data_IF_248200382191
#
_entry.id   IF_248200382191
#
_cell.length_a   1.000
_cell.length_b   1.000
_cell.length_c   1.000
_cell.angle_alpha   90.00
_cell.angle_beta   90.00
_cell.angle_gamma   90.00
#
_symmetry.space_group_name_H-M   'P 1'
#
loop_
_entity.id
_entity.type
_entity.pdbx_description
1 polymer ?
#
# COMPACT_ATOMS: atom_id res chain seq x y z
N UNK A 1 -25.67 -5.10 -2.93
CA UNK A 1 -24.77 -5.68 -4.04
C UNK A 1 -23.93 -4.20 -4.39
N UNK A 2 -24.27 -2.99 -4.57
CA UNK A 2 -23.88 -1.56 -4.88
C UNK A 2 -22.15 -1.60 -3.80
N UNK A 3 -22.99 -1.94 -2.79
CA UNK A 3 -21.56 -1.13 -1.79
C UNK A 3 -20.46 -2.18 -1.96
N UNK A 4 -20.60 -3.26 -1.95
CA UNK A 4 -19.25 -4.14 -2.58
C UNK A 4 -18.85 -4.09 -3.68
N UNK A 5 -19.49 -3.21 -5.29
CA UNK A 5 -19.06 -2.78 -6.06
C UNK A 5 -18.03 -2.25 -6.19
N UNK A 6 -18.72 -1.17 -4.95
CA UNK A 6 -17.84 0.24 -4.84
C UNK A 6 -16.52 -0.05 -4.36
N UNK A 7 -16.59 -0.99 -3.39
CA UNK A 7 -15.48 -1.49 -2.20
C UNK A 7 -14.24 -1.60 -3.20
N UNK A 8 -14.44 -1.79 -4.15
CA UNK A 8 -13.15 -2.24 -5.84
C UNK A 8 -12.61 -1.03 -5.91
N UNK A 9 -13.26 0.17 -5.67
CA UNK A 9 -12.68 1.44 -6.04
C UNK A 9 -11.35 1.66 -5.60
N UNK A 10 -11.72 1.59 -4.20
CA UNK A 10 -10.91 1.39 -2.78
C UNK A 10 -9.58 0.81 -2.65
N UNK A 11 -9.44 -0.57 -3.82
CA UNK A 11 -8.48 -1.27 -3.96
C UNK A 11 -7.64 -0.34 -5.37
N UNK A 12 -7.59 1.32 -5.70
CA UNK A 12 -6.78 1.84 -6.27
C UNK A 12 -7.02 2.94 -5.47
N UNK A 13 -7.09 2.91 -4.20
CA UNK A 13 -7.37 3.98 -3.41
C UNK A 13 -7.64 5.20 -3.86
N UNK A 14 -9.25 4.60 -4.76
CA UNK A 14 -9.99 5.95 -5.56
C UNK A 14 -11.27 5.91 -4.39
N UNK A 15 -12.10 7.01 -4.85
CA UNK A 15 -13.08 7.41 -3.95
C UNK A 15 -13.95 6.75 -5.36
N UNK A 16 -14.98 6.13 -4.89
CA UNK A 16 -16.08 5.14 -5.77
C UNK A 16 -17.32 6.51 -5.98
N UNK A 17 -17.68 7.10 -6.24
CA UNK A 17 -18.35 8.58 -6.42
C UNK A 17 -17.40 9.00 -7.82
N UNK A 18 -16.44 8.95 -7.80
CA UNK A 18 -15.64 9.69 -9.62
C UNK A 18 -14.62 8.61 -9.70
N UNK A 19 -14.60 7.29 -9.12
CA UNK A 19 -13.91 6.10 -10.16
C UNK A 19 -14.15 6.01 -11.49
N UNK A 20 -13.88 5.66 -11.97
CA UNK A 20 -13.66 4.53 -13.72
C UNK A 20 -14.57 3.59 -12.81
N UNK A 21 -15.31 3.30 -14.45
CA UNK A 21 -16.13 2.10 -14.48
C UNK A 21 -15.15 0.88 -14.86
N UNK A 22 -13.94 1.20 -15.06
CA UNK A 22 -12.80 -0.02 -15.45
C UNK A 22 -12.53 -0.62 -14.44
N UNK A 23 -12.85 0.21 -13.26
CA UNK A 23 -12.62 -0.41 -12.07
C UNK A 23 -12.81 -1.39 -11.34
N UNK A 24 -14.16 -2.26 -11.99
CA UNK A 24 -14.98 -3.32 -11.64
C UNK A 24 -14.58 -4.30 -12.51
N UNK A 25 -13.75 -4.38 -13.28
CA UNK A 25 -12.72 -5.43 -13.88
C UNK A 25 -12.06 -5.91 -12.59
N UNK A 26 -11.35 -5.39 -11.59
CA UNK A 26 -11.17 -5.84 -10.87
C UNK A 26 -11.80 -7.24 -9.82
N UNK A 27 -12.88 -6.76 -9.54
CA UNK A 27 -14.02 -7.90 -8.95
C UNK A 27 -14.37 -9.19 -10.50
N UNK A 28 -14.32 -8.78 -11.42
CA UNK A 28 -14.56 -10.03 -12.36
C UNK A 28 -12.67 -10.56 -12.72
N UNK A 29 -11.83 -10.13 -12.09
CA UNK A 29 -10.47 -10.69 -12.02
C UNK A 29 -10.39 -11.58 -10.97
N UNK A 30 -10.73 -11.24 -9.71
CA UNK A 30 -10.65 -12.24 -8.59
C UNK A 30 -12.29 -13.49 -9.04
N UNK A 31 -12.81 -13.12 -9.79
CA UNK A 31 -14.11 -14.20 -9.74
C UNK A 31 -13.65 -15.27 -10.88
N UNK A 32 -13.18 -14.93 -12.20
CA UNK A 32 -12.39 -15.83 -12.85
C UNK A 32 -10.86 -17.00 -12.33
N UNK A 33 -9.77 -15.74 -11.60
CA UNK A 33 -8.89 -16.26 -11.54
C UNK A 33 -8.68 -16.57 -10.14
N UNK A 34 -9.94 -16.49 -9.13
CA UNK A 34 -9.30 -17.09 -7.84
C UNK A 34 -8.76 -15.92 -6.93
N UNK A 35 -8.67 -16.36 -5.74
CA UNK A 35 -7.78 -15.43 -4.57
C UNK A 35 -7.15 -16.58 -3.41
N UNK A 36 -6.15 -16.47 -3.68
CA UNK A 36 -5.54 -17.63 -2.71
C UNK A 36 -4.69 -16.84 -1.61
N UNK A 37 -4.84 -18.21 -0.96
CA UNK A 37 -4.13 -17.69 1.04
C UNK A 37 -2.86 -18.39 0.91
N UNK A 38 -1.65 -17.42 0.95
CA UNK A 38 -0.41 -18.48 1.11
C UNK A 38 -0.15 -18.86 2.66
N UNK A 39 -0.11 -20.14 2.98
CA UNK A 39 0.17 -21.05 4.37
C UNK A 39 1.32 -20.04 4.92
N UNK A 40 0.59 -19.68 5.69
CA UNK A 40 1.59 -18.96 6.84
C UNK A 40 2.12 -17.27 6.69
N UNK A 41 1.13 -17.19 5.74
CA UNK A 41 0.94 -15.45 5.64
C UNK A 41 1.57 -15.05 4.14
N UNK A 42 1.07 -13.52 3.83
CA UNK A 42 1.61 -13.66 2.90
C UNK A 42 3.03 -13.13 2.66
N UNK A 43 3.73 -12.51 3.93
CA UNK A 43 5.30 -12.76 4.28
C UNK A 43 5.97 -13.79 3.84
N UNK A 44 5.53 -14.90 3.57
CA UNK A 44 6.03 -16.74 3.81
C UNK A 44 6.38 -16.05 1.52
N UNK A 45 5.57 -15.40 1.05
CA UNK A 45 5.85 -14.40 -0.27
C UNK A 45 6.96 -13.99 -0.59
N UNK A 46 7.52 -13.18 -0.04
CA UNK A 46 8.90 -12.21 0.50
C UNK A 46 9.76 -13.10 0.65
N UNK A 47 9.63 -13.93 1.77
CA UNK A 47 10.97 -15.08 2.36
C UNK A 47 11.15 -15.75 0.61
N UNK A 48 10.35 -16.46 0.27
CA UNK A 48 10.43 -16.79 -0.87
C UNK A 48 11.62 -16.42 -2.21
N UNK A 49 10.65 -15.26 -2.02
CA UNK A 49 11.12 -14.25 -3.26
C UNK A 49 12.69 -13.75 -3.04
N UNK A 50 13.16 -13.82 -1.71
CA UNK A 50 14.33 -13.41 -1.21
C UNK A 50 15.13 -14.08 -1.35
N UNK A 51 14.78 -15.70 -0.74
CA UNK A 51 15.44 -16.83 -0.79
C UNK A 51 15.97 -17.52 -2.59
N UNK A 52 15.13 -17.01 -3.52
CA UNK A 52 15.04 -17.30 -4.62
C UNK A 52 16.20 -16.26 -5.23
N UNK A 53 16.18 -14.99 -4.98
CA UNK A 53 16.63 -14.08 -5.46
C UNK A 53 18.26 -14.17 -4.78
N UNK A 54 18.79 -14.37 -3.68
CA UNK A 54 20.18 -15.36 -3.53
C UNK A 54 20.47 -16.15 -3.98
N UNK A 55 19.71 -17.28 -4.32
CA UNK A 55 20.03 -18.38 -5.77
C UNK A 55 20.42 -17.83 -6.33
N UNK A 56 19.77 -16.65 -7.01
CA UNK A 56 20.29 -16.02 -8.28
C UNK A 56 21.64 -15.27 -7.93
N UNK A 57 22.52 -14.93 -7.02
CA UNK A 57 23.32 -14.03 -6.53
C UNK A 57 22.88 -12.62 -6.18
N UNK A 58 21.67 -12.17 -5.83
CA UNK A 58 21.62 -11.28 -5.59
C UNK A 58 22.13 -10.83 -4.17
N UNK A 59 22.59 -9.60 -4.51
CA UNK A 59 23.47 -9.29 -3.33
C UNK A 59 22.62 -8.29 -2.18
N UNK A 60 22.00 -8.62 -1.02
CA UNK A 60 21.16 -7.80 -0.37
C UNK A 60 21.96 -6.89 1.02
N UNK A 61 21.63 -5.86 1.04
CA UNK A 61 22.27 -4.37 2.19
C UNK A 61 20.92 -4.28 2.32
N UNK A 62 20.37 -4.36 4.11
CA UNK A 62 19.87 -3.83 4.96
C UNK A 62 20.47 -2.84 5.78
N UNK A 63 19.22 -2.33 6.70
CA UNK A 63 19.45 -0.91 7.18
C UNK A 63 20.24 0.03 6.69
N UNK A 64 20.45 0.25 5.18
CA UNK A 64 21.30 0.78 4.64
C UNK A 64 20.19 1.47 3.62
N UNK A 65 20.34 3.37 4.16
CA UNK A 65 19.49 4.15 3.41
C UNK A 65 19.63 4.97 2.48
N UNK A 66 19.19 4.90 0.82
CA UNK A 66 19.56 5.51 0.16
C UNK A 66 19.27 7.05 -0.09
N UNK A 67 20.20 7.93 0.29
CA UNK A 67 19.45 9.74 0.31
C UNK A 67 19.34 10.20 -0.85
N UNK A 68 20.24 9.89 -2.18
CA UNK A 68 20.24 10.22 -3.15
C UNK A 68 20.47 9.19 -4.24
N UNK A 69 19.69 9.72 -5.59
CA UNK A 69 19.89 9.25 -6.69
C UNK A 69 20.95 9.88 -7.85
N UNK A 70 22.61 9.66 -7.86
CA UNK A 70 23.33 10.82 -8.48
C UNK A 70 23.20 10.49 -9.96
N UNK A 71 23.53 11.67 -10.90
CA UNK A 71 22.93 11.96 -12.26
C UNK A 71 23.89 12.88 -13.03
N UNK A 72 23.92 13.00 -13.74
CA UNK A 72 24.75 14.03 -14.68
C UNK A 72 23.95 15.24 -15.00
N UNK A 73 22.57 14.75 -14.79
CA UNK A 73 21.41 15.60 -15.48
C UNK A 73 20.90 14.91 -16.73
N UNK A 74 21.52 14.09 -17.32
CA UNK A 74 21.07 13.39 -18.78
C UNK A 74 20.49 11.73 -18.07
N UNK A 75 21.84 11.32 -17.39
CA UNK A 75 21.97 9.77 -16.93
C UNK A 75 21.84 9.73 -15.42
N UNK A 76 21.42 8.08 -15.27
CA UNK A 76 21.61 8.53 -13.63
C UNK A 76 23.20 7.45 -13.84
N UNK A 77 24.01 8.16 -12.36
CA UNK A 77 25.43 7.73 -12.06
C UNK A 77 25.79 6.96 -10.91
N UNK A 78 25.03 6.75 -10.32
CA UNK A 78 24.62 5.84 -9.13
C UNK A 78 23.77 6.28 -8.07
N UNK A 79 23.96 6.16 -6.94
CA UNK A 79 23.88 6.53 -5.81
C UNK A 79 24.84 7.11 -4.24
N UNK A 80 23.90 7.78 -3.34
CA UNK A 80 24.29 8.11 -2.52
C UNK A 80 24.13 7.56 -0.96
N UNK A 81 24.79 7.04 0.12
CA UNK A 81 24.05 6.17 1.28
C UNK A 81 24.34 7.35 2.03
N UNK A 82 23.28 7.01 3.45
CA UNK A 82 23.12 7.30 4.55
C UNK A 82 24.62 7.54 5.39
N UNK A 83 25.82 6.74 4.87
CA UNK A 83 27.07 6.45 5.87
C UNK A 83 27.59 6.91 5.32
N UNK A 84 27.58 7.96 4.07
CA UNK A 84 28.61 8.59 3.18
C UNK A 84 29.16 7.57 2.20
N UNK A 85 28.82 6.53 2.26
CA UNK A 85 29.34 5.77 0.75
C UNK A 85 28.66 6.57 -0.29
N UNK A 86 29.11 6.51 -1.42
CA UNK A 86 29.09 6.93 -3.16
C UNK A 86 29.22 5.28 -3.78
N UNK A 87 28.10 4.91 -4.45
CA UNK A 87 28.56 3.81 -5.18
C UNK A 87 27.66 4.26 -6.71
N UNK A 88 28.79 3.89 -7.52
CA UNK A 88 28.68 4.12 -9.20
C UNK A 88 27.84 2.83 -10.02
N UNK A 89 26.39 3.15 -10.60
CA UNK A 89 26.09 2.48 -11.23
C UNK A 89 24.84 3.05 -12.38
N UNK A 90 24.96 2.22 -13.60
CA UNK A 90 24.43 3.11 -14.52
C UNK A 90 23.10 2.33 -14.74
N UNK A 91 22.36 1.54 -14.04
CA UNK A 91 20.96 0.94 -14.00
C UNK A 91 20.66 1.55 -12.71
N UNK A 92 19.90 2.06 -12.35
CA UNK A 92 19.08 2.16 -11.21
C UNK A 92 17.59 2.05 -10.76
N UNK A 93 16.62 0.86 -10.15
CA UNK A 93 15.67 0.42 -9.89
C UNK A 93 15.54 0.71 -8.95
N UNK A 94 14.42 1.92 -8.65
CA UNK A 94 13.47 2.53 -7.90
C UNK A 94 12.52 1.91 -7.12
N UNK A 95 12.60 1.04 -5.89
CA UNK A 95 10.81 0.73 -5.48
C UNK A 95 10.50 1.32 -4.28
N UNK A 96 10.42 2.53 -4.30
CA UNK A 96 9.94 3.80 -3.41
C UNK A 96 8.84 4.56 -3.94
N UNK A 97 7.97 4.89 -3.44
CA UNK A 97 7.12 6.07 -4.17
C UNK A 97 7.72 6.61 -5.26
N UNK A 98 7.21 6.83 -6.14
CA UNK A 98 7.90 7.70 -7.39
C UNK A 98 7.27 9.08 -6.88
N UNK A 99 6.53 9.63 -6.24
CA UNK A 99 6.93 10.73 -5.30
C UNK A 99 8.18 11.26 -4.63
N UNK A 100 8.32 10.23 -4.09
CA UNK A 100 9.05 10.55 -3.42
C UNK A 100 10.91 10.22 -3.98
N UNK A 101 10.70 9.95 -5.21
CA UNK A 101 11.88 9.55 -6.16
C UNK A 101 12.32 10.38 -7.10
N UNK A 102 11.13 11.33 -7.52
CA UNK A 102 11.50 12.30 -8.36
C UNK A 102 11.71 13.18 -7.23
N UNK A 103 11.16 13.86 -5.77
CA UNK A 103 10.96 14.96 -5.13
C UNK A 103 11.88 15.27 -4.12
N UNK A 104 12.02 13.69 -3.66
CA UNK A 104 13.12 13.83 -2.65
C UNK A 104 14.71 13.13 -3.01
N UNK A 105 14.58 12.17 -3.77
CA UNK A 105 15.79 11.50 -4.25
C UNK A 105 16.59 11.85 -5.15
N UNK A 106 16.56 12.60 -6.05
CA UNK A 106 16.82 13.14 -7.25
C UNK A 106 16.38 14.51 -7.10
N UNK A 107 18.40 15.39 -6.74
CA UNK A 107 18.16 16.77 -5.70
C UNK A 107 18.26 17.68 -7.36
N UNK A 108 18.01 18.61 -7.29
CA UNK A 108 18.59 19.84 -7.93
C UNK A 108 17.32 20.05 -9.61
N UNK A 109 17.55 21.02 -10.01
CA UNK A 109 16.64 21.22 -11.11
C UNK A 109 16.98 20.51 -12.69
N UNK A 110 16.21 19.24 -12.94
CA UNK A 110 16.50 18.65 -13.72
C UNK A 110 15.58 18.64 -14.80
N UNK A 111 16.01 19.10 -16.14
CA UNK A 111 15.06 19.85 -17.19
C UNK A 111 13.76 18.51 -17.66
N UNK A 112 14.53 17.63 -17.66
CA UNK A 112 13.69 16.48 -18.72
C UNK A 112 12.77 15.60 -16.81
N UNK A 113 12.93 15.82 -16.20
CA UNK A 113 12.09 15.60 -14.88
C UNK A 113 10.95 16.57 -14.43
N UNK A 114 10.95 17.83 -14.76
CA UNK A 114 10.26 18.79 -14.53
C UNK A 114 8.59 18.52 -15.19
N UNK A 115 8.31 17.52 -16.20
CA UNK A 115 7.29 17.09 -16.75
C UNK A 115 6.73 16.25 -15.47
N UNK A 116 7.11 15.58 -15.10
CA UNK A 116 7.16 14.47 -14.63
C UNK A 116 6.51 14.58 -13.39
N UNK A 117 7.31 15.43 -12.51
CA UNK A 117 7.27 16.51 -11.42
C UNK A 117 6.08 17.49 -11.13
N UNK A 118 5.82 18.02 -12.41
CA UNK A 118 4.56 18.88 -12.52
C UNK A 118 3.44 18.24 -12.78
N UNK A 119 3.41 16.77 -13.14
CA UNK A 119 2.34 15.84 -13.16
C UNK A 119 2.24 15.23 -11.61
N UNK A 120 3.08 14.58 -10.67
CA UNK A 120 2.91 13.93 -9.88
C UNK A 120 2.11 15.38 -8.69
N UNK A 121 2.91 16.24 -9.06
CA UNK A 121 2.35 17.67 -7.80
C UNK A 121 0.44 17.85 -8.63
N UNK A 122 -0.20 17.50 -9.56
CA UNK A 122 -1.16 17.70 -9.80
C UNK A 122 -1.69 16.55 -10.34
N UNK A 123 -1.28 15.33 -9.50
CA UNK A 123 -2.13 14.34 -9.30
C UNK A 123 -2.40 13.91 -7.94
N UNK A 124 -4.06 13.29 -7.68
CA UNK A 124 -4.76 13.27 -6.13
C UNK A 124 -4.32 12.17 -5.52
N UNK A 125 -3.32 12.39 -5.03
CA UNK A 125 -3.17 11.19 -3.54
C UNK A 125 -4.18 9.80 -3.97
N UNK A 126 -3.66 8.57 -3.01
CA UNK A 126 -4.61 7.68 -3.17
C UNK A 126 -5.13 8.25 -1.53
N UNK A 127 -6.09 7.79 -1.13
CA UNK A 127 -6.19 7.43 0.37
C UNK A 127 -5.59 6.80 1.22
N UNK A 128 -5.43 6.60 2.34
CA UNK A 128 -4.34 5.75 3.07
C UNK A 128 -5.22 5.13 3.90
N UNK A 129 -4.51 3.92 5.20
CA UNK A 129 -5.50 3.06 5.18
C UNK A 129 -5.06 3.16 6.90
N UNK A 130 -5.60 2.97 8.10
CA UNK A 130 -5.60 2.80 9.49
C UNK A 130 -5.72 1.45 9.66
N UNK A 131 -4.57 0.42 10.10
CA UNK A 131 -4.94 -0.88 10.39
C UNK A 131 -4.32 -1.70 11.65
N UNK A 132 -4.89 -2.75 12.11
CA UNK A 132 -4.79 -3.36 13.38
C UNK A 132 -4.40 -4.87 13.25
N UNK A 133 -3.52 -5.37 14.26
CA UNK A 133 -3.08 -6.28 13.85
C UNK A 133 -3.37 -6.85 15.38
N UNK A 134 -4.38 -7.79 15.36
CA UNK A 134 -4.79 -8.75 16.77
C UNK A 134 -4.18 -9.88 16.78
N UNK A 135 -3.75 -9.87 18.08
CA UNK A 135 -3.29 -11.85 18.09
C UNK A 135 -4.47 -12.08 19.64
N UNK A 136 -5.12 -13.00 19.64
CA UNK A 136 -6.46 -13.25 20.00
C UNK A 136 -6.03 -14.30 20.81
N UNK A 137 -6.74 -14.92 21.70
CA UNK A 137 -6.62 -16.09 22.49
C UNK A 137 -7.99 -17.19 22.09
N UNK A 138 -7.59 -18.47 22.58
CA UNK A 138 -8.90 -19.24 21.76
C UNK A 138 -10.42 -18.66 21.80
N UNK A 139 -11.33 -18.84 21.52
CA UNK A 139 -12.69 -18.73 21.50
C UNK A 139 -13.61 -19.76 22.06
N UNK A 140 -14.31 -19.38 23.33
CA UNK A 140 -15.61 -20.98 23.18
C UNK A 140 -16.03 -20.84 22.49
N UNK A 141 -16.50 -19.53 21.98
CA UNK A 141 -17.78 -19.58 20.92
C UNK A 141 -16.98 -18.95 19.85
N UNK A 142 -16.68 -19.99 18.70
CA UNK A 142 -16.54 -19.31 17.12
C UNK A 142 -17.45 -18.49 16.65
N UNK A 143 -16.89 -17.33 16.04
CA UNK A 143 -17.57 -15.83 15.39
C UNK A 143 -18.11 -16.60 14.28
N UNK A 144 -18.34 -17.68 13.72
CA UNK A 144 -18.56 -18.01 12.53
C UNK A 144 -18.30 -17.10 11.15
N UNK A 145 -16.81 -16.52 11.58
CA UNK A 145 -16.50 -15.55 10.39
C UNK A 145 -15.70 -16.60 9.03
N UNK A 146 -15.62 -15.88 7.95
CA UNK A 146 -15.29 -16.37 6.93
C UNK A 146 -13.13 -15.66 7.00
N UNK A 147 -12.54 -16.14 6.11
CA UNK A 147 -11.34 -15.55 6.23
C UNK A 147 -11.17 -14.27 5.62
N UNK A 148 -12.18 -13.65 4.75
CA UNK A 148 -12.20 -12.33 4.68
C UNK A 148 -13.88 -12.07 4.97
N UNK A 149 -13.96 -10.65 5.71
CA UNK A 149 -14.74 -10.38 5.75
C UNK A 149 -15.51 -8.52 5.92
N UNK A 150 -16.26 -8.31 5.27
CA UNK A 150 -16.66 -6.87 5.28
C UNK A 150 -17.68 -6.04 5.72
N UNK A 151 -17.55 -5.87 7.03
CA UNK A 151 -18.97 -4.57 7.79
C UNK A 151 -18.67 -3.43 7.33
N UNK A 152 -19.89 -2.87 6.30
CA UNK A 152 -20.57 -2.14 5.98
C UNK A 152 -20.90 -0.97 7.12
N UNK A 153 -20.59 0.23 7.24
CA UNK A 153 -21.87 1.44 7.79
C UNK A 153 -23.47 1.45 6.69
N UNK A 154 -24.50 2.25 7.78
CA UNK A 154 -25.53 2.63 6.89
C UNK A 154 -25.19 3.46 5.90
N UNK A 155 -24.87 4.77 5.96
CA UNK A 155 -24.38 5.26 5.10
C UNK A 155 -22.78 5.11 4.41
N UNK A 156 -22.60 4.86 3.41
CA UNK A 156 -21.26 4.55 2.86
C UNK A 156 -20.80 5.38 2.03
N UNK A 157 -21.64 6.09 1.45
CA UNK A 157 -21.20 7.56 1.17
C UNK A 157 -20.39 8.77 1.50
N UNK A 158 -21.02 8.46 2.90
CA UNK A 158 -20.36 9.42 4.08
C UNK A 158 -18.89 9.35 4.25
N UNK A 159 -18.45 8.13 4.31
CA UNK A 159 -17.15 7.35 4.45
C UNK A 159 -15.95 8.44 3.47
N UNK A 160 -16.21 8.28 2.61
CA UNK A 160 -15.41 9.20 1.02
C UNK A 160 -15.86 10.87 1.60
N UNK A 161 -16.62 10.77 2.21
CA UNK A 161 -16.85 12.14 2.55
C UNK A 161 -16.04 12.74 3.56
N UNK A 162 -15.61 12.21 4.44
CA UNK A 162 -14.62 11.69 5.26
C UNK A 162 -13.28 12.49 5.37
N UNK A 163 -13.08 11.21 3.93
CA UNK A 163 -11.47 10.99 3.25
C UNK A 163 -11.00 11.89 2.62
N UNK A 164 -11.84 12.02 1.69
CA UNK A 164 -11.87 12.74 0.77
C UNK A 164 -12.00 13.95 0.72
N UNK A 165 -13.22 14.65 1.05
CA UNK A 165 -13.59 16.09 1.02
C UNK A 165 -13.59 16.90 2.54
N UNK A 166 -13.92 16.22 4.05
CA UNK A 166 -13.23 16.61 5.25
C UNK A 166 -12.03 16.40 5.52
N UNK A 167 -11.19 15.56 4.99
CA UNK A 167 -10.06 14.98 5.45
C UNK A 167 -9.75 14.46 6.69
N UNK A 168 -10.64 14.04 7.47
CA UNK A 168 -10.83 13.81 8.91
C UNK A 168 -11.24 11.99 9.06
N UNK A 169 -10.51 11.43 9.88
CA UNK A 169 -11.12 9.87 10.22
C UNK A 169 -12.71 9.79 10.17
N UNK A 170 -12.75 8.65 9.38
CA UNK A 170 -14.57 8.07 9.18
C UNK A 170 -14.52 7.93 10.54
N UNK A 171 -16.25 8.36 11.10
CA UNK A 171 -16.53 7.80 12.57
C UNK A 171 -16.97 6.70 12.23
N UNK A 172 -18.01 6.49 11.18
CA UNK A 172 -18.42 4.93 11.26
C UNK A 172 -18.05 4.36 9.65
N UNK A 173 -16.95 3.80 10.18
CA UNK A 173 -15.89 3.14 8.74
C UNK A 173 -16.55 1.70 8.35
N UNK A 174 -16.64 1.56 7.09
CA UNK A 174 -16.16 0.13 6.52
C UNK A 174 -15.09 -0.44 6.94
N UNK A 175 -15.48 -1.70 7.81
CA UNK A 175 -14.03 -2.63 8.48
C UNK A 175 -13.97 -3.34 7.56
N UNK A 176 -12.71 -3.59 6.73
CA UNK A 176 -12.32 -4.83 6.75
C UNK A 176 -11.72 -6.06 7.85
N UNK A 177 -11.86 -7.10 7.81
CA UNK A 177 -11.59 -7.54 8.89
C UNK A 177 -10.83 -9.46 7.84
N UNK A 178 -9.96 -9.33 7.94
CA UNK A 178 -9.19 -10.94 7.66
C UNK A 178 -9.00 -11.43 9.02
N UNK A 179 -9.43 -13.03 8.93
CA UNK A 179 -9.61 -13.79 9.74
C UNK A 179 -9.27 -14.91 9.26
N UNK A 180 -7.94 -15.14 9.15
CA UNK A 180 -7.57 -16.44 8.15
C UNK A 180 -7.40 -17.43 9.36
N UNK A 181 -7.41 -19.15 9.00
CA UNK A 181 -7.60 -20.01 9.94
C UNK A 181 -6.59 -20.40 9.16
N UNK A 182 -5.05 -20.28 9.62
CA UNK A 182 -4.09 -20.43 9.67
C UNK A 182 -3.24 -21.21 10.95
N UNK A 183 -3.30 -22.01 11.47
CA UNK A 183 -2.68 -22.61 12.59
C UNK A 183 -0.89 -21.91 12.58
N UNK A 184 -0.48 -22.10 11.54
CA UNK A 184 1.11 -21.66 11.12
C UNK A 184 1.38 -20.33 11.24
N UNK A 185 0.43 -19.33 11.34
CA UNK A 185 0.56 -18.16 11.57
C UNK A 185 0.70 -17.33 13.28
N UNK A 186 -0.17 -18.66 13.95
CA UNK A 186 0.13 -18.62 15.54
C UNK A 186 1.13 -19.24 16.00
N UNK A 187 1.77 -18.71 17.38
CA UNK A 187 2.61 -19.82 17.82
C UNK A 187 1.80 -20.59 19.04
N UNK A 188 0.56 -20.69 19.41
CA UNK A 188 -0.10 -21.54 20.18
C UNK A 188 -1.41 -22.13 19.30
N UNK A 189 -1.59 -23.23 19.56
CA UNK A 189 -2.81 -23.66 18.95
C UNK A 189 -4.24 -23.07 19.46
N UNK A 190 -5.20 -23.03 18.95
CA UNK A 190 -6.34 -22.36 18.78
C UNK A 190 -6.06 -20.62 19.15
N UNK A 191 -5.21 -19.92 19.27
CA UNK A 191 -4.60 -18.43 18.99
C UNK A 191 -5.02 -18.81 17.39
N UNK A 192 -5.65 -16.87 17.18
CA UNK A 192 -5.82 -16.71 16.32
C UNK A 192 -5.42 -15.05 15.82
N UNK A 193 -4.82 -15.14 14.81
CA UNK A 193 -4.33 -13.67 13.93
C UNK A 193 -5.03 -12.60 13.05
N UNK A 194 -5.21 -11.59 13.75
CA UNK A 194 -6.63 -11.36 12.72
C UNK A 194 -5.57 -9.72 12.35
N UNK A 195 -6.50 -9.50 10.93
CA UNK A 195 -6.04 -8.15 10.49
C UNK A 195 -7.15 -7.11 10.46
N UNK A 196 -7.12 -5.96 10.39
CA UNK A 196 -8.18 -4.98 10.74
C UNK A 196 -8.02 -3.96 9.86
N UNK A 197 -8.79 -3.69 8.74
CA UNK A 197 -8.09 -2.05 7.97
C UNK A 197 -9.60 -1.19 7.90
N UNK A 198 -9.33 0.05 7.93
CA UNK A 198 -10.23 0.62 7.42
C UNK A 198 -9.50 1.57 6.78
N UNK A 199 -10.05 2.56 5.99
CA UNK A 199 -10.00 3.47 4.93
C UNK A 199 -9.92 5.10 5.84
N UNK A 200 -8.88 5.35 5.25
CA UNK A 200 -8.16 6.69 6.19
C UNK A 200 -8.07 7.86 5.77
N UNK A 201 -7.85 9.01 5.80
CA UNK A 201 -7.38 10.19 5.25
C UNK A 201 -5.95 10.27 5.51
N UNK A 202 -4.88 10.58 4.61
CA UNK A 202 -3.92 10.70 4.65
C UNK A 202 -3.45 11.55 5.94
N UNK A 203 -2.31 10.92 6.24
CA UNK A 203 -0.91 12.08 6.79
C UNK A 203 -0.90 13.20 6.61
N UNK A 204 -1.21 14.32 7.03
CA UNK A 204 -0.77 15.55 6.47
C UNK A 204 -0.94 16.99 7.56
N UNK A 205 -0.28 17.59 8.08
CA UNK A 205 0.25 18.21 8.99
C UNK A 205 -0.56 20.09 9.03
N UNK A 206 -0.50 19.73 7.40
CA UNK A 206 -0.81 21.17 6.63
C UNK A 206 -1.99 21.28 6.48
N UNK A 207 -2.70 20.53 6.05
CA UNK A 207 -4.17 20.44 4.69
C UNK A 207 -5.03 19.35 5.15
N UNK A 208 -4.73 18.47 6.24
CA UNK A 208 -4.87 17.63 6.91
C UNK A 208 -5.01 16.39 8.16
N UNK A 209 -5.21 15.59 8.10
CA UNK A 209 -5.11 14.99 9.41
C UNK A 209 -3.85 14.54 10.22
N UNK A 210 -3.37 14.64 11.74
CA UNK A 210 -2.41 14.24 12.10
C UNK A 210 -2.41 13.15 12.72
N UNK A 211 -1.78 12.24 12.46
CA UNK A 211 -2.02 10.71 12.74
C UNK A 211 -0.87 10.32 13.59
N UNK A 212 0.17 11.52 14.26
CA UNK A 212 0.44 11.35 15.02
C UNK A 212 0.43 11.18 16.63
N UNK A 213 -0.72 11.52 16.59
CA UNK A 213 -1.86 11.60 18.31
C UNK A 213 -1.87 10.59 18.42
N UNK A 214 -0.98 9.60 19.25
CA UNK A 214 -1.16 8.66 19.92
C UNK A 214 -2.36 8.21 20.81
N UNK A 215 -2.83 9.25 21.14
CA UNK A 215 -4.16 8.93 22.19
C UNK A 215 -4.98 9.06 21.30
N UNK A 216 -5.00 9.76 20.30
CA UNK A 216 -6.17 9.77 19.21
C UNK A 216 -6.75 8.02 18.62
N UNK A 217 -4.60 7.63 18.05
CA UNK A 217 -4.93 6.90 17.12
C UNK A 217 -5.13 5.35 18.74
N UNK A 218 -5.02 5.11 19.37
CA UNK A 218 -5.61 3.88 20.33
C UNK A 218 -7.13 4.42 20.55
N UNK A 219 -7.42 5.43 20.88
CA UNK A 219 -9.37 5.28 21.01
C UNK A 219 -9.78 5.20 20.09
N UNK A 220 -9.35 5.95 18.82
CA UNK A 220 -9.76 5.14 17.42
C UNK A 220 -9.88 3.86 17.10
N UNK A 221 -8.64 2.76 17.32
CA UNK A 221 -8.46 1.57 17.10
C UNK A 221 -9.44 0.96 18.34
N UNK A 222 -10.10 1.25 19.37
CA UNK A 222 -10.77 1.10 20.32
C UNK A 222 -12.17 1.21 19.77
N UNK A 223 -12.83 2.28 19.10
CA UNK A 223 -13.87 2.29 18.25
C UNK A 223 -14.52 1.18 17.59
N UNK A 224 -13.28 0.97 16.92
CA UNK A 224 -13.41 0.00 15.47
C UNK A 224 -13.67 -1.37 16.37
N UNK A 225 -12.77 -1.95 17.06
CA UNK A 225 -12.99 -2.89 18.54
C UNK A 225 -14.52 -3.01 18.62
N UNK A 226 -15.03 -1.92 19.09
CA UNK A 226 -16.33 -1.46 19.77
C UNK A 226 -17.38 -1.46 18.81
N UNK A 227 -16.82 -1.52 17.29
CA UNK A 227 -17.62 -1.70 16.29
C UNK A 227 -18.08 -3.08 15.93
N UNK A 228 -17.13 -3.71 16.37
CA UNK A 228 -16.91 -5.02 15.83
C UNK A 228 -17.91 -6.23 17.09
N UNK A 229 -17.33 -5.57 18.25
CA UNK A 229 -18.14 -6.21 19.44
C UNK A 229 -19.93 -5.90 19.30
N UNK A 230 -20.13 -4.45 18.97
CA UNK A 230 -21.51 -4.74 18.68
C UNK A 230 -22.26 -5.31 17.87
N UNK A 231 -21.64 -6.32 16.76
CA UNK A 231 -22.09 -7.09 15.93
C UNK A 231 -21.90 -8.91 16.22
N UNK A 232 -21.40 -8.64 17.53
CA UNK A 232 -21.34 -9.62 18.10
C UNK A 232 -20.01 -11.04 18.12
N UNK A 233 -18.69 -10.19 17.56
CA UNK A 233 -17.44 -10.09 17.31
C UNK A 233 -16.79 -10.22 18.45
N UNK A 234 -16.80 -11.27 19.62
CA UNK A 234 -15.68 -11.33 20.73
C UNK A 234 -14.32 -11.15 20.36
N UNK A 235 -13.64 -9.69 21.09
CA UNK A 235 -12.01 -9.19 20.54
C UNK A 235 -11.55 -9.18 22.08
N UNK A 236 -12.23 -8.21 23.12
CA UNK A 236 -11.57 -7.50 23.95
C UNK A 236 -11.04 -8.63 24.97
N UNK A 237 -11.87 -9.60 25.50
CA UNK A 237 -11.94 -10.43 26.49
C UNK A 237 -10.69 -11.82 25.95
N UNK A 238 -10.27 -11.14 24.92
CA UNK A 238 -9.54 -12.26 24.07
C UNK A 238 -8.35 -11.60 23.81
N UNK A 239 -8.04 -10.34 23.55
CA UNK A 239 -6.93 -9.87 23.25
C UNK A 239 -5.88 -9.92 23.97
N UNK A 240 -4.96 -10.31 23.43
CA UNK A 240 -3.27 -9.81 23.46
C UNK A 240 -2.05 -9.33 23.09
N UNK A 241 -2.30 -9.02 21.49
CA UNK A 241 -2.01 -8.10 21.28
C UNK A 241 -2.61 -6.84 19.98
N UNK A 242 -2.72 -6.11 20.56
CA UNK A 242 -2.58 -5.13 19.72
C UNK A 242 -1.80 -3.88 19.32
N UNK A 243 -1.82 -4.08 17.44
CA UNK A 243 -0.51 -3.19 17.37
C UNK A 243 -1.22 -1.71 16.15
N UNK A 244 -0.96 -0.92 16.07
CA UNK A 244 -1.74 0.18 15.58
C UNK A 244 -1.12 0.82 14.35
N UNK A 245 -1.44 0.46 13.10
CA UNK A 245 0.04 0.65 12.04
C UNK A 245 -1.39 1.99 11.30
N UNK A 246 -0.84 3.53 11.67
CA UNK A 246 -1.58 4.50 11.17
C UNK A 246 -0.98 4.71 9.89
N UNK A 247 -1.26 5.83 8.98
CA UNK A 247 -1.30 6.56 8.08
C UNK A 247 0.34 6.89 8.23
N UNK A 248 0.67 7.66 9.39
CA UNK A 248 1.81 8.08 9.63
C UNK A 248 2.94 7.34 9.82
N UNK A 249 2.71 6.10 10.25
CA UNK A 249 3.38 4.66 10.51
C UNK A 249 4.04 4.42 8.80
N UNK A 250 2.62 4.09 7.82
CA UNK A 250 3.31 4.12 6.04
C UNK A 250 3.97 5.06 5.36
N UNK A 251 3.65 6.28 6.30
CA UNK A 251 4.87 7.51 5.67
C UNK A 251 6.62 7.07 5.97
N UNK A 252 6.32 6.57 7.30
CA UNK A 252 7.91 6.55 8.04
C UNK A 252 8.50 5.34 7.34
N UNK A 253 7.36 4.38 7.32
CA UNK A 253 8.34 3.32 6.63
C UNK A 253 8.29 3.18 5.75
N UNK A 254 7.77 3.18 4.59
CA UNK A 254 7.85 2.91 3.24
C UNK A 254 7.67 4.30 2.26
N UNK A 255 8.26 5.11 3.07
CA UNK A 255 8.20 6.63 2.34
C UNK A 255 7.29 6.85 1.35
N UNK A 256 6.02 6.57 1.77
CA UNK A 256 4.90 6.89 0.80
C UNK A 256 4.43 8.13 1.36
N UNK A 257 4.18 9.47 0.42
CA UNK A 257 4.00 10.77 1.35
C UNK A 257 2.57 10.79 1.69
N UNK A 258 2.54 10.92 2.72
CA UNK A 258 0.82 10.71 3.78
C UNK A 258 0.56 9.47 4.19
N UNK A 259 1.48 8.69 3.71
CA UNK A 259 0.82 7.28 3.99
C UNK A 259 -0.47 6.64 2.76
N UNK A 260 -0.09 7.27 1.51
CA UNK A 260 -0.79 6.39 0.67
C UNK A 260 -0.22 5.60 0.10
N UNK A 261 -1.80 4.76 0.41
CA UNK A 261 -1.23 3.30 -0.16
C UNK A 261 -0.98 2.79 -1.57
N UNK A 262 -1.21 3.71 -2.80
CA UNK A 262 -0.87 3.20 -3.71
C UNK A 262 -0.72 4.61 -4.66
N UNK A 263 0.45 5.34 -4.21
CA UNK A 263 0.82 6.74 -4.69
C UNK A 263 -0.57 7.48 -5.30
N UNK A 264 -0.86 7.65 -7.09
CA UNK A 264 -1.89 8.45 -7.03
C UNK A 264 -3.28 7.70 -7.18
N UNK A 265 -4.34 8.49 -6.72
CA UNK A 265 -5.35 7.92 -6.94
C UNK A 265 -5.54 7.35 -8.53
N UNK A 266 -7.02 6.54 -8.99
CA UNK A 266 -7.32 6.63 -9.98
C UNK A 266 -9.27 7.07 -10.35
N UNK A 267 -9.04 8.50 -9.31
CA UNK A 267 -10.24 9.37 -9.58
C UNK A 267 -10.20 9.80 -11.08
N UNK A 268 -11.40 9.89 -11.56
CA UNK A 268 -11.64 10.28 -13.08
C UNK A 268 -11.26 9.50 -14.33
N UNK A 269 -11.51 9.70 -15.54
CA UNK A 269 -11.87 8.90 -16.67
C UNK A 269 -10.22 8.71 -17.41
N UNK A 270 -9.19 9.08 -16.70
CA UNK A 270 -7.84 9.21 -17.64
C UNK A 270 -7.10 9.19 -16.39
N UNK A 271 -7.45 8.92 -15.08
CA UNK A 271 -6.44 8.53 -14.20
C UNK A 271 -5.48 7.33 -13.81
N UNK A 272 -6.65 6.37 -14.09
CA UNK A 272 -6.25 4.79 -14.01
C UNK A 272 -4.96 4.81 -15.23
N UNK A 273 -5.06 5.29 -16.17
CA UNK A 273 -3.97 5.05 -17.35
C UNK A 273 -2.38 6.12 -17.09
N UNK A 274 -2.81 7.38 -15.79
CA UNK A 274 -2.23 8.11 -15.92
C UNK A 274 -1.07 7.99 -15.08
N UNK A 275 -0.49 6.87 -14.27
CA UNK A 275 0.31 6.65 -13.10
C UNK A 275 1.97 6.75 -13.74
N UNK A 276 2.92 7.16 -12.59
CA UNK A 276 4.46 7.24 -13.38
C UNK A 276 4.71 6.04 -13.84
N UNK A 277 5.46 6.69 -15.03
CA UNK A 277 6.13 5.43 -15.95
C UNK A 277 7.46 4.80 -15.17
N UNK A 278 7.54 3.35 -15.94
CA UNK A 278 8.17 2.62 -15.23
C UNK A 278 10.07 3.14 -15.54
N UNK A 279 9.74 3.56 -17.09
CA UNK A 279 10.76 4.05 -17.60
C UNK A 279 11.19 5.78 -16.93
N UNK A 280 11.79 5.96 -16.24
CA UNK A 280 12.47 7.87 -15.87
C UNK A 280 12.73 8.55 -17.28
N UNK A 281 12.19 9.54 -17.71
CA UNK A 281 12.90 10.06 -18.57
C UNK A 281 14.63 10.55 -17.93
N UNK A 282 15.48 10.48 -17.14
CA UNK A 282 16.69 10.34 -16.97
C UNK A 282 17.15 8.93 -17.19
N UNK A 283 17.88 8.55 -17.70
CA UNK A 283 18.25 7.40 -18.51
C UNK A 283 19.35 6.69 -17.45
N UNK A 284 18.85 5.37 -17.50
CA UNK A 284 19.28 4.35 -16.71
C UNK A 284 18.54 4.32 -15.16
N UNK A 285 17.47 5.08 -14.97
CA UNK A 285 16.51 5.30 -13.42
C UNK A 285 15.31 4.71 -14.59
N UNK A 286 14.94 3.80 -13.76
CA UNK A 286 13.76 2.77 -13.37
C UNK A 286 13.09 3.00 -12.47
N UNK A 287 11.50 2.63 -12.34
CA UNK A 287 10.40 2.91 -11.24
C UNK A 287 9.63 1.84 -11.49
N UNK A 288 9.41 0.99 -9.83
CA UNK A 288 9.01 0.06 -9.93
C UNK A 288 7.65 0.22 -8.61
N UNK A 289 6.90 -1.01 -8.55
CA UNK A 289 6.13 -0.80 -7.23
C UNK A 289 4.57 -0.52 -7.80
N UNK A 290 3.36 0.06 -6.47
CA UNK A 290 2.47 0.35 -6.72
C UNK A 290 2.66 1.66 -6.46
N UNK A 291 3.28 2.58 -6.78
CA UNK A 291 3.13 4.06 -7.20
C UNK A 291 3.54 4.48 -8.68
N UNK A 292 4.30 3.33 -9.32
CA UNK A 292 4.76 2.93 -10.87
C UNK A 292 3.49 2.54 -11.69
N UNK A 293 3.63 2.45 -13.00
CA UNK A 293 2.74 1.20 -13.81
C UNK A 293 2.59 0.10 -13.79
N UNK A 294 2.08 -0.85 -13.63
CA UNK A 294 0.67 -0.23 -13.87
C UNK A 294 -0.15 -0.10 -12.78
N UNK A 295 0.03 -0.21 -11.72
CA UNK A 295 -0.36 -0.28 -10.25
C UNK A 295 0.34 -0.80 -8.88
N UNK A 296 -0.82 -0.64 -7.89
CA UNK A 296 -0.82 -1.21 -6.41
C UNK A 296 -1.31 -2.44 -6.64
N UNK A 297 -1.12 -3.75 -5.46
CA UNK A 297 -1.57 -4.52 -5.69
C UNK A 297 -0.67 -5.66 -5.88
N UNK A 298 -0.35 -7.18 -5.55
CA UNK A 298 0.58 -7.95 -5.16
C UNK A 298 0.89 -8.51 -7.17
N UNK A 299 -0.48 -8.57 -7.51
CA UNK A 299 -0.21 -8.97 -9.55
C UNK A 299 0.29 -7.73 -10.21
N UNK A 300 -0.49 -6.25 -9.95
CA UNK A 300 0.36 -5.33 -10.66
C UNK A 300 1.40 -5.03 -10.24
N UNK A 301 2.14 -5.45 -9.23
CA UNK A 301 3.33 -5.11 -8.49
C UNK A 301 4.29 -6.27 -9.02
N UNK A 302 3.83 -7.50 -9.69
CA UNK A 302 4.48 -8.18 -10.03
C UNK A 302 4.97 -7.87 -11.28
N UNK A 303 3.91 -7.55 -12.03
CA UNK A 303 3.94 -7.02 -13.51
C UNK A 303 5.09 -5.46 -13.89
N UNK A 304 5.02 -4.77 -12.81
CA UNK A 304 5.89 -3.80 -12.84
C UNK A 304 7.01 -3.99 -13.01
N UNK A 305 7.65 -5.19 -11.98
CA UNK A 305 9.11 -5.63 -11.85
C UNK A 305 9.13 -6.42 -13.57
N UNK A 306 8.67 -7.30 -14.21
CA UNK A 306 8.67 -7.72 -15.38
C UNK A 306 8.62 -6.48 -16.55
N UNK A 307 7.85 -5.95 -16.24
CA UNK A 307 7.72 -4.63 -17.33
C UNK A 307 9.47 -4.06 -17.42
N UNK A 308 10.06 -3.57 -16.15
CA UNK A 308 11.60 -2.94 -15.77
C UNK A 308 12.16 -4.09 -16.35
N UNK A 309 12.40 -5.33 -15.74
CA UNK A 309 13.24 -6.40 -16.28
C UNK A 309 13.40 -6.62 -17.53
N UNK A 310 12.29 -7.02 -18.37
CA UNK A 310 12.25 -6.49 -20.24
C UNK A 310 12.56 -5.17 -20.89
N UNK A 311 12.62 -4.31 -19.99
CA UNK A 311 13.13 -3.17 -20.42
C UNK A 311 14.28 -2.35 -20.06
N UNK A 312 14.80 -3.96 -19.47
CA UNK A 312 16.56 -3.46 -18.91
C UNK A 312 17.35 -4.47 -19.94
N UNK A 313 16.78 -5.60 -19.91
CA UNK A 313 17.59 -7.06 -20.45
C UNK A 313 17.30 -7.25 -21.91
N UNK A 314 16.09 -6.33 -22.38
CA UNK A 314 15.38 -6.92 -23.76
C UNK A 314 14.70 -7.80 -23.17
N UNK A 315 13.48 -7.90 -24.43
CA UNK A 315 12.75 -9.56 -24.52
C UNK A 315 13.49 -10.37 -24.27
N UNK A 316 13.26 -11.30 -23.71
CA UNK A 316 13.65 -12.51 -23.80
C UNK A 316 12.66 -13.41 -24.84
N UNK A 317 13.57 -13.86 -25.43
CA UNK A 317 13.01 -14.96 -26.69
C UNK A 317 12.43 -16.00 -26.10
N UNK A 318 11.25 -16.24 -25.83
CA UNK A 318 10.75 -17.19 -26.08
C UNK A 318 10.99 -18.79 -26.73
#
# INVERSE_FOLDING_TARGET
MRKILDRYATYSGSDPRVAPAVLASIAFVEEAFGAWHIKGGVGKLADAVYQRSLDRGVKFEFNTSVTQINHDGKTTTGISLADGRVLDYSIVVANADTTAVYNKLITGKVKKLRRERAKLAKADPSLAGFSLLLGLRPSENPTGLSHHNIFFPDDYDAEFGDIFDRKQPVQDPTIYLCAPQDESMVKHSGHEAWFVLVNAPRHDLKDGFNWNDADFNHHYAMQIIDSLESRGISIRDRLEVLEIRTPADLERTVAAPGGAIYGTSSNGARSAFMRAKNRSPLQGLYCVGGSAHPGGGLPLVGLSAEIVAQAIVGKASH
#
